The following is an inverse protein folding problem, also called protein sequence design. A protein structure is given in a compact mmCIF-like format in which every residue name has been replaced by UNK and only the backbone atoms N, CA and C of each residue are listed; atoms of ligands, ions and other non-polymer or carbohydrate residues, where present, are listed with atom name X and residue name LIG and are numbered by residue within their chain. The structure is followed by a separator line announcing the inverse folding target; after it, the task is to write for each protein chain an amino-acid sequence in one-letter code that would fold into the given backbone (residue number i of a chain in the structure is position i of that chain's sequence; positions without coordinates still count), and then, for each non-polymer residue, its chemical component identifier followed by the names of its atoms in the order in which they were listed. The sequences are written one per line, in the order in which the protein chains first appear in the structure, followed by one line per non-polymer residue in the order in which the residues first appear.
data_IF_242306505552
#
_entry.id   IF_242306505552
#
_cell.length_a   1.000
_cell.length_b   1.000
_cell.length_c   1.000
_cell.angle_alpha   90.00
_cell.angle_beta   90.00
_cell.angle_gamma   90.00
#
_symmetry.space_group_name_H-M   'P 1'
#
loop_
_entity.id
_entity.type
_entity.pdbx_description
1 polymer ?
#
# COMPACT_ATOMS: atom_id res chain seq x y z
N UNK A 1 -15.03 -23.19 -29.65
CA UNK A 1 -14.43 -22.05 -30.55
C UNK A 1 -13.84 -20.80 -29.60
N UNK A 2 -12.62 -20.26 -30.04
CA UNK A 2 -11.85 -19.00 -29.77
C UNK A 2 -11.88 -19.02 -27.97
N UNK A 3 -10.43 -19.80 -28.06
CA UNK A 3 -9.92 -19.21 -26.64
C UNK A 3 -9.31 -17.75 -26.74
N UNK A 4 -9.65 -16.81 -26.20
CA UNK A 4 -9.36 -15.80 -26.14
C UNK A 4 -7.96 -15.90 -25.60
N UNK A 5 -6.97 -15.93 -26.07
CA UNK A 5 -5.72 -15.96 -25.15
C UNK A 5 -5.28 -14.24 -24.31
N UNK A 6 -6.01 -13.96 -23.47
CA UNK A 6 -6.27 -12.54 -22.75
C UNK A 6 -4.56 -12.08 -21.70
N UNK A 7 -3.96 -11.06 -22.92
CA UNK A 7 -2.59 -11.01 -22.63
C UNK A 7 -2.09 -10.72 -21.10
N UNK A 8 -1.01 -10.64 -20.79
CA UNK A 8 0.10 -10.06 -19.66
C UNK A 8 -0.81 -8.86 -19.48
N UNK A 9 -0.69 -8.39 -18.28
CA UNK A 9 -0.85 -7.20 -18.41
C UNK A 9 -0.30 -5.86 -17.17
N UNK A 10 0.46 -5.13 -17.28
CA UNK A 10 1.11 -4.97 -16.33
C UNK A 10 0.51 -3.43 -16.32
N UNK A 11 0.61 -2.91 -14.94
CA UNK A 11 0.01 -1.45 -14.32
C UNK A 11 0.95 -1.13 -13.26
N UNK A 12 2.15 0.31 -13.74
CA UNK A 12 2.55 0.96 -12.83
C UNK A 12 1.89 2.57 -12.68
N UNK A 13 1.67 2.90 -11.13
CA UNK A 13 1.82 4.11 -10.72
C UNK A 13 2.01 4.35 -9.92
N UNK A 14 2.86 5.35 -9.75
CA UNK A 14 3.42 6.20 -8.77
C UNK A 14 3.19 7.56 -8.80
N UNK A 15 2.89 7.91 -7.53
CA UNK A 15 2.48 9.01 -7.21
C UNK A 15 3.58 9.78 -5.70
N UNK A 16 4.32 10.74 -6.23
CA UNK A 16 5.43 11.32 -5.36
C UNK A 16 4.80 12.68 -4.71
N UNK A 17 5.09 13.24 -3.68
CA UNK A 17 4.66 14.47 -3.00
C UNK A 17 5.96 15.05 -2.07
N UNK A 18 6.15 16.09 -2.23
CA UNK A 18 6.99 16.63 -1.85
C UNK A 18 6.23 17.98 -0.70
N UNK A 19 6.24 18.79 0.76
CA UNK A 19 6.02 19.06 0.88
C UNK A 19 6.95 20.01 2.37
N UNK A 20 6.42 21.51 1.94
CA UNK A 20 7.50 22.23 2.94
C UNK A 20 6.45 22.83 3.73
N UNK A 21 6.60 22.57 4.86
CA UNK A 21 5.56 23.91 6.20
C UNK A 21 6.21 24.93 6.27
N UNK A 22 5.25 25.69 6.08
CA UNK A 22 5.48 27.53 6.64
C UNK A 22 4.75 27.98 7.76
N UNK A 23 5.02 27.74 8.99
CA UNK A 23 4.64 28.51 10.64
C UNK A 23 5.66 29.18 11.37
N UNK A 24 4.58 29.83 12.17
CA UNK A 24 5.42 31.03 12.91
C UNK A 24 5.73 30.38 14.05
N UNK A 25 5.34 29.13 14.40
CA UNK A 25 6.03 28.73 15.31
C UNK A 25 6.84 27.45 14.52
N UNK A 26 8.34 27.44 15.19
CA UNK A 26 9.36 26.29 14.65
C UNK A 26 8.70 24.97 14.69
N UNK A 27 7.77 24.65 15.91
CA UNK A 27 7.73 23.51 16.11
C UNK A 27 6.51 22.79 14.54
N UNK A 28 6.13 23.65 14.29
CA UNK A 28 4.57 22.89 13.56
C UNK A 28 5.81 22.89 12.35
N UNK A 29 6.77 23.51 11.96
CA UNK A 29 7.61 23.21 10.50
C UNK A 29 7.93 21.95 9.85
N UNK A 30 7.89 20.35 11.24
CA UNK A 30 8.35 19.45 10.82
C UNK A 30 6.68 18.74 11.22
N UNK A 31 5.63 19.21 11.02
CA UNK A 31 4.33 18.66 11.32
C UNK A 31 3.81 18.03 10.08
N UNK A 32 4.21 17.71 9.15
CA UNK A 32 4.60 16.59 8.12
C UNK A 32 5.16 16.42 7.30
N UNK A 33 5.45 14.92 7.08
CA UNK A 33 6.39 14.50 5.94
C UNK A 33 7.30 15.26 5.05
N UNK A 34 8.19 15.60 4.82
CA UNK A 34 8.78 16.31 3.82
C UNK A 34 8.49 15.80 2.11
N UNK A 35 8.63 14.51 2.62
CA UNK A 35 8.33 13.80 1.74
C UNK A 35 7.56 12.55 1.68
N UNK A 36 6.56 12.21 0.88
CA UNK A 36 5.89 10.74 0.51
C UNK A 36 6.11 10.12 -0.90
N UNK A 37 5.97 9.42 -0.86
CA UNK A 37 6.13 8.26 -2.01
C UNK A 37 5.17 6.84 -1.93
N UNK A 38 4.35 6.84 -3.53
CA UNK A 38 3.66 5.32 -3.23
C UNK A 38 3.87 4.72 -4.88
N UNK A 39 4.23 3.60 -4.90
CA UNK A 39 4.65 2.96 -5.47
C UNK A 39 3.70 1.83 -5.92
N UNK A 40 2.64 1.76 -7.06
CA UNK A 40 1.72 0.85 -6.80
C UNK A 40 2.17 -0.34 -8.11
N UNK A 41 3.07 -1.48 -8.54
CA UNK A 41 3.17 -2.20 -9.33
C UNK A 41 2.32 -3.33 -9.63
N UNK A 42 1.61 -4.01 -10.14
CA UNK A 42 0.34 -4.58 -10.81
C UNK A 42 0.75 -5.39 -11.81
N UNK A 43 0.36 -6.94 -12.12
CA UNK A 43 0.95 -7.66 -13.17
C UNK A 43 -0.57 -8.74 -13.01
N UNK A 44 -0.71 -8.49 -14.30
CA UNK A 44 -2.16 -9.99 -14.65
C UNK A 44 -0.96 -11.49 -15.61
N UNK A 45 -1.41 -12.18 -14.72
CA UNK A 45 -0.96 -13.60 -15.31
C UNK A 45 -1.76 -13.92 -15.51
N UNK A 46 -2.07 -14.64 -17.48
CA UNK A 46 -3.29 -14.97 -17.81
C UNK A 46 -4.94 -14.52 -17.22
N UNK A 47 -5.76 -15.48 -17.48
CA UNK A 47 -7.27 -14.67 -17.73
C UNK A 47 -7.57 -13.87 -15.80
N UNK A 48 -7.42 -14.44 -15.56
CA UNK A 48 -7.64 -14.64 -13.66
C UNK A 48 -6.97 -14.17 -13.00
N UNK A 49 -5.22 -14.36 -13.29
CA UNK A 49 -4.68 -14.13 -12.16
C UNK A 49 -3.77 -12.71 -11.78
N UNK A 50 -3.75 -12.52 -10.91
CA UNK A 50 -3.24 -11.11 -10.67
C UNK A 50 -1.98 -11.06 -9.59
N UNK A 51 -0.75 -10.04 -9.55
CA UNK A 51 -0.07 -10.12 -8.25
C UNK A 51 -0.22 -8.19 -8.73
N UNK A 52 -0.01 -8.13 -6.91
CA UNK A 52 0.62 -6.58 -6.79
C UNK A 52 1.19 -6.41 -5.95
N UNK A 53 1.81 -5.24 -5.72
CA UNK A 53 2.68 -4.79 -4.90
C UNK A 53 2.45 -3.35 -4.79
N UNK A 54 2.60 -2.53 -3.25
CA UNK A 54 2.27 -1.62 -2.92
C UNK A 54 3.61 -0.81 -2.04
N UNK A 55 4.48 -0.47 -2.64
CA UNK A 55 5.37 0.62 -1.68
C UNK A 55 5.18 1.63 -1.49
N UNK A 56 5.26 2.01 -0.08
CA UNK A 56 5.23 3.35 0.88
C UNK A 56 6.48 3.80 0.98
N UNK A 57 6.74 5.01 1.25
CA UNK A 57 7.89 5.94 1.89
C UNK A 57 7.79 7.34 1.94
N UNK A 58 8.21 7.34 3.61
CA UNK A 58 7.86 8.59 3.80
C UNK A 58 9.35 9.17 5.10
N UNK A 59 9.44 10.25 5.13
CA UNK A 59 10.03 11.18 5.71
C UNK A 59 9.54 11.24 6.82
N UNK A 60 10.78 11.19 8.16
CA UNK A 60 10.12 11.38 9.35
C UNK A 60 9.15 12.92 9.34
N UNK A 61 8.34 12.70 10.65
CA UNK A 61 7.79 14.33 10.98
C UNK A 61 7.59 14.25 12.51
N UNK A 62 7.00 15.28 13.33
CA UNK A 62 7.18 15.62 14.17
C UNK A 62 4.96 15.68 14.65
N UNK A 63 5.00 14.84 15.67
CA UNK A 63 3.42 15.13 16.10
C UNK A 63 3.36 15.87 16.87
N UNK A 64 2.02 17.04 15.96
CA UNK A 64 1.66 17.91 17.26
C UNK A 64 0.81 18.16 17.99
N UNK A 65 1.93 18.48 19.21
CA UNK A 65 1.05 18.63 21.04
C UNK A 65 1.35 17.24 21.39
N UNK A 66 2.50 16.61 20.78
CA UNK A 66 2.96 15.26 22.08
C UNK A 66 4.56 15.09 21.94
N UNK A 67 5.73 16.00 21.31
CA UNK A 67 6.51 16.94 21.16
C UNK A 67 7.54 15.73 20.73
N UNK A 68 6.61 13.91 20.05
CA UNK A 68 7.84 13.30 19.70
C UNK A 68 7.90 12.99 18.06
N UNK A 69 9.33 12.96 17.65
CA UNK A 69 9.73 12.62 16.31
C UNK A 69 8.77 11.42 15.84
N UNK A 70 7.96 11.12 14.65
CA UNK A 70 8.12 10.14 14.23
C UNK A 70 8.71 9.56 13.00
N UNK A 71 8.95 8.10 13.11
CA UNK A 71 9.98 7.62 12.25
C UNK A 71 9.04 7.40 11.04
N UNK A 72 9.64 7.79 9.65
CA UNK A 72 9.34 7.75 8.46
C UNK A 72 8.78 6.27 8.28
N UNK A 73 7.49 6.30 7.19
CA UNK A 73 7.19 5.07 6.78
C UNK A 73 7.85 4.18 5.71
N UNK A 74 8.26 3.04 5.93
CA UNK A 74 8.84 2.04 4.56
C UNK A 74 7.85 1.17 4.30
N UNK A 75 7.42 0.95 3.94
CA UNK A 75 6.04 -0.09 4.04
C UNK A 75 6.01 -1.01 2.88
N UNK A 76 5.86 -2.08 2.68
CA UNK A 76 5.57 -3.02 1.37
C UNK A 76 4.25 -4.00 1.83
N UNK A 77 3.53 -3.81 1.03
CA UNK A 77 2.48 -4.83 0.49
C UNK A 77 2.26 -5.59 -0.33
N UNK A 78 2.15 -7.07 -0.40
CA UNK A 78 2.39 -7.78 -1.82
C UNK A 78 0.66 -8.32 -1.87
N UNK A 79 -0.28 -8.73 -2.46
CA UNK A 79 -1.05 -9.08 -2.69
C UNK A 79 -1.08 -10.15 -4.31
N UNK A 80 -1.60 -11.39 -4.03
CA UNK A 80 -1.86 -12.16 -4.63
C UNK A 80 -3.52 -12.50 -5.15
N UNK A 81 -4.19 -12.25 -6.15
CA UNK A 81 -5.25 -12.36 -6.76
C UNK A 81 -6.03 -13.53 -7.56
N UNK A 82 -6.82 -13.98 -7.63
CA UNK A 82 -7.51 -14.66 -8.22
C UNK A 82 -8.78 -14.42 -8.54
N UNK A 83 -9.21 -13.48 -9.89
CA UNK A 83 -10.76 -13.83 -10.15
C UNK A 83 -11.42 -15.45 -10.79
N UNK A 84 -12.57 -15.26 -10.49
CA UNK A 84 -13.30 -16.04 -11.38
C UNK A 84 -14.35 -15.69 -11.36
N UNK A 85 -15.94 -15.93 -12.30
CA UNK A 85 -17.16 -16.21 -12.37
C UNK A 85 -17.93 -17.73 -11.67
N UNK A 86 -18.77 -17.48 -11.49
CA UNK A 86 -19.41 -18.62 -10.94
C UNK A 86 -20.62 -18.21 -10.93
N UNK A 87 -21.88 -18.89 -11.89
CA UNK A 87 -23.24 -18.67 -12.01
C UNK A 87 -23.65 -17.57 -12.51
N UNK A 88 -22.63 -16.53 -13.01
CA UNK A 88 -22.87 -15.18 -13.67
C UNK A 88 -22.42 -14.24 -12.41
N UNK A 89 -21.83 -14.77 -11.16
CA UNK A 89 -21.47 -13.99 -9.75
C UNK A 89 -19.83 -13.95 -9.80
N UNK A 90 -19.00 -12.52 -10.38
CA UNK A 90 -17.59 -12.61 -9.98
C UNK A 90 -17.74 -12.96 -8.87
N UNK A 91 -16.29 -13.63 -8.24
CA UNK A 91 -15.48 -13.92 -7.09
C UNK A 91 -14.01 -13.99 -7.16
N UNK A 92 -13.80 -13.64 -6.27
CA UNK A 92 -12.57 -13.25 -5.72
C UNK A 92 -11.29 -13.75 -4.82
N UNK A 93 -10.31 -14.25 -4.90
CA UNK A 93 -9.73 -14.58 -3.52
C UNK A 93 -8.50 -14.17 -3.97
N UNK A 94 -8.19 -13.92 -3.15
CA UNK A 94 -6.88 -12.83 -2.50
C UNK A 94 -5.84 -13.34 -1.20
N UNK A 95 -4.91 -13.43 -1.60
CA UNK A 95 -3.52 -13.14 0.00
C UNK A 95 -2.98 -12.09 -0.53
N UNK A 96 -3.25 -11.61 0.96
CA UNK A 96 -2.34 -10.07 1.12
C UNK A 96 -1.68 -10.49 1.88
N UNK A 97 -0.21 -10.11 1.87
CA UNK A 97 0.80 -9.98 2.65
C UNK A 97 1.21 -8.51 2.65
N UNK A 98 1.14 -8.08 3.98
CA UNK A 98 1.16 -6.55 4.50
C UNK A 98 2.35 -6.09 5.57
N UNK A 99 3.11 -5.60 5.11
CA UNK A 99 3.96 -4.73 6.47
C UNK A 99 5.19 -5.57 6.01
N UNK A 100 5.51 -5.75 5.12
CA UNK A 100 6.69 -6.81 4.81
C UNK A 100 7.89 -6.49 5.35
N UNK A 101 8.35 -4.81 5.08
CA UNK A 101 9.34 -4.26 5.71
C UNK A 101 9.34 -3.96 6.96
N UNK A 102 8.27 -3.87 7.82
CA UNK A 102 7.68 -2.89 8.89
C UNK A 102 7.55 -1.80 9.04
N UNK A 103 7.50 -0.99 10.02
CA UNK A 103 7.55 0.32 9.25
C UNK A 103 6.52 1.00 8.77
N UNK A 104 5.43 1.12 9.81
CA UNK A 104 4.28 1.93 9.83
C UNK A 104 5.05 3.04 10.81
N UNK A 105 3.99 4.33 9.88
CA UNK A 105 4.43 5.89 10.64
C UNK A 105 3.23 5.91 11.87
N UNK A 106 3.94 5.27 13.23
CA UNK A 106 2.95 5.27 14.34
C UNK A 106 3.40 6.33 14.96
N UNK A 107 2.13 6.72 15.76
CA UNK A 107 1.89 7.62 17.18
C UNK A 107 2.43 7.01 18.57
N UNK A 108 2.90 5.85 18.34
CA UNK A 108 2.94 4.99 19.44
C UNK A 108 4.25 4.36 19.12
N UNK A 109 5.37 4.57 19.82
CA UNK A 109 6.57 3.62 18.91
C UNK A 109 6.47 2.58 19.62
N UNK A 110 6.06 2.16 20.53
CA UNK A 110 5.91 0.73 21.55
C UNK A 110 4.94 -0.27 20.65
N UNK A 111 4.16 0.12 19.72
CA UNK A 111 2.99 -0.56 18.92
C UNK A 111 3.67 -0.91 17.83
N UNK A 112 4.35 -2.69 17.60
CA UNK A 112 5.22 -3.01 16.99
C UNK A 112 4.24 -3.51 16.18
N UNK A 113 3.85 -3.14 14.49
CA UNK A 113 3.37 -3.40 13.35
C UNK A 113 3.51 -4.67 13.00
N UNK A 114 3.44 -5.96 13.16
CA UNK A 114 3.80 -7.30 12.56
C UNK A 114 3.68 -7.73 11.40
N UNK A 115 4.58 -8.25 10.29
CA UNK A 115 3.84 -8.82 9.32
C UNK A 115 2.66 -9.36 9.42
N UNK A 116 1.44 -9.38 8.56
CA UNK A 116 0.30 -9.69 8.17
C UNK A 116 0.21 -10.66 7.23
N UNK A 117 -0.75 -11.40 6.64
CA UNK A 117 -1.26 -12.67 5.47
C UNK A 117 -2.54 -12.91 5.86
N UNK A 118 -3.60 -11.88 5.90
CA UNK A 118 -5.14 -11.79 5.99
C UNK A 118 -5.89 -13.11 4.31
N UNK A 119 -6.68 -13.58 4.48
CA UNK A 119 -6.91 -14.25 3.11
C UNK A 119 -7.91 -13.50 2.71
N UNK A 120 -8.41 -12.59 1.20
CA UNK A 120 -9.81 -12.26 1.20
C UNK A 120 -10.17 -12.80 0.15
N UNK A 121 -11.91 -12.95 0.64
CA UNK A 121 -12.89 -13.77 -0.26
C UNK A 121 -14.13 -12.62 -0.87
N UNK A 122 -14.02 -12.31 -1.85
CA UNK A 122 -14.83 -11.15 -2.13
C UNK A 122 -15.83 -11.86 -3.18
N UNK A 123 -17.32 -11.95 -3.24
CA UNK A 123 -18.09 -11.82 -4.14
C UNK A 123 -19.20 -11.01 -4.71
N UNK A 124 -19.60 -10.45 -5.95
CA UNK A 124 -20.66 -9.67 -6.53
C UNK A 124 -20.28 -8.03 -6.70
N UNK A 125 -18.94 -8.00 -7.37
CA UNK A 125 -17.93 -6.90 -7.38
C UNK A 125 -17.97 -6.59 -9.05
#
# INVERSE_FOLDING_TARGET
MGGVATSERTRIRFAPAWVRIQADNPDWRHSAPPYSFKLLAAHGFGPNGWLSRLWNKSGSFGWLGAGGQIAGENRLDLRLAWRSNASGVPLEVALIVRRLLGGDAEFDSQLKTEPQAPLQLRAGF
#
